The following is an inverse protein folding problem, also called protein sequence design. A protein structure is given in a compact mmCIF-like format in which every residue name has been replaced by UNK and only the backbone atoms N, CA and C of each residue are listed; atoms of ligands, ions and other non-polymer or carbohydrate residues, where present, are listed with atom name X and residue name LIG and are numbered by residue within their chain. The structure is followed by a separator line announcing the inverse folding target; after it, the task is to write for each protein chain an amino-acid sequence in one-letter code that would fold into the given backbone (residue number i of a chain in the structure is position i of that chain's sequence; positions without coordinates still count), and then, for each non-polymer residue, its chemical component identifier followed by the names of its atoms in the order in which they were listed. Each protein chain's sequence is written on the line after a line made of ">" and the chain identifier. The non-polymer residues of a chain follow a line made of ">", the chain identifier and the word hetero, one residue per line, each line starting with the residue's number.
data_IF_439204805062
#
_entry.id   IF_439204805062
#
_cell.length_a   1.000
_cell.length_b   1.000
_cell.length_c   1.000
_cell.angle_alpha   90.00
_cell.angle_beta   90.00
_cell.angle_gamma   90.00
#
_symmetry.space_group_name_H-M   'P 1'
#
loop_
_entity.id
_entity.type
_entity.pdbx_description
1 polymer ?
#
# COMPACT_ATOMS: atom_id res chain seq x y z
N UNK A 1 -21.88 -2.19 -1.18
CA UNK A 1 -21.06 -1.00 -1.59
C UNK A 1 -20.49 -1.43 -2.86
N UNK A 2 -20.19 -0.26 -3.59
CA UNK A 2 -19.88 -0.31 -5.26
C UNK A 2 -18.77 1.04 -5.29
N UNK A 3 -17.30 0.52 -5.80
CA UNK A 3 -16.22 1.72 -5.62
C UNK A 3 -16.28 1.85 -7.15
N UNK A 4 -16.56 3.52 -7.25
CA UNK A 4 -16.56 3.87 -8.51
C UNK A 4 -14.88 4.11 -9.03
N UNK A 5 -14.46 3.46 -10.04
CA UNK A 5 -13.35 3.91 -10.89
C UNK A 5 -13.33 4.52 -12.25
N UNK A 6 -12.55 5.74 -12.54
CA UNK A 6 -12.56 6.31 -13.84
C UNK A 6 -11.84 5.11 -15.01
N UNK A 7 -12.08 4.52 -15.54
CA UNK A 7 -11.48 4.13 -17.08
C UNK A 7 -10.60 5.35 -18.18
N UNK A 8 -9.52 4.65 -17.83
CA UNK A 8 -8.48 5.36 -18.45
C UNK A 8 -8.21 4.40 -20.05
N UNK A 9 -7.81 5.36 -21.02
CA UNK A 9 -6.84 4.78 -21.78
C UNK A 9 -5.79 3.75 -22.21
N UNK A 10 -6.36 2.64 -22.35
CA UNK A 10 -5.72 1.38 -22.88
C UNK A 10 -6.34 0.06 -21.18
N UNK A 11 -7.44 0.52 -20.47
CA UNK A 11 -8.14 -0.14 -19.55
C UNK A 11 -9.21 -0.89 -20.53
N UNK A 12 -8.85 -2.23 -20.03
CA UNK A 12 -10.04 -3.42 -20.61
C UNK A 12 -11.05 -3.98 -19.19
N UNK A 13 -12.14 -3.72 -19.34
CA UNK A 13 -13.10 -4.74 -18.33
C UNK A 13 -12.47 -6.07 -17.91
N UNK A 14 -11.65 -6.85 -18.65
CA UNK A 14 -10.58 -8.30 -18.31
C UNK A 14 -9.66 -7.92 -17.29
N UNK A 15 -8.90 -7.05 -17.32
CA UNK A 15 -7.98 -6.42 -16.87
C UNK A 15 -8.20 -5.65 -15.45
N UNK A 16 -9.27 -5.23 -15.28
CA UNK A 16 -9.94 -4.13 -14.58
C UNK A 16 -10.78 -5.88 -13.34
N UNK A 17 -11.33 -6.59 -14.00
CA UNK A 17 -12.01 -7.44 -13.10
C UNK A 17 -10.95 -8.06 -12.74
N UNK A 18 -9.57 -8.51 -13.21
CA UNK A 18 -8.75 -9.41 -12.67
C UNK A 18 -7.85 -7.99 -11.32
N UNK A 19 -7.82 -6.89 -11.44
CA UNK A 19 -7.01 -6.42 -10.57
C UNK A 19 -8.06 -5.85 -9.48
N UNK A 20 -9.48 -5.64 -9.66
CA UNK A 20 -10.56 -5.65 -8.33
C UNK A 20 -11.03 -6.86 -7.79
N UNK A 21 -10.22 -7.87 -8.06
CA UNK A 21 -10.80 -9.82 -7.87
C UNK A 21 -12.18 -9.69 -7.91
N UNK A 22 -12.52 -9.36 -8.96
CA UNK A 22 -14.02 -9.61 -9.81
C UNK A 22 -13.81 -10.38 -10.63
N UNK A 23 -15.05 -10.43 -11.79
CA UNK A 23 -15.76 -11.06 -12.69
C UNK A 23 -15.80 -9.98 -13.97
N UNK A 24 -15.58 -10.09 -15.07
CA UNK A 24 -16.19 -9.20 -16.06
C UNK A 24 -17.56 -8.72 -15.74
N UNK A 25 -17.95 -10.19 -15.73
CA UNK A 25 -19.61 -10.34 -15.85
C UNK A 25 -20.07 -9.88 -14.80
N UNK A 26 -19.60 -9.91 -13.65
CA UNK A 26 -20.00 -8.97 -12.03
C UNK A 26 -19.77 -7.53 -12.33
N UNK A 27 -18.69 -7.11 -13.50
CA UNK A 27 -18.42 -5.77 -13.69
C UNK A 27 -19.28 -5.15 -14.63
N UNK A 28 -20.44 -6.14 -15.26
CA UNK A 28 -21.11 -5.70 -16.53
C UNK A 28 -22.55 -5.93 -15.68
N UNK A 29 -22.90 -6.39 -15.04
CA UNK A 29 -24.23 -6.31 -14.24
C UNK A 29 -23.87 -5.47 -12.90
N UNK A 30 -22.71 -4.73 -12.60
CA UNK A 30 -22.74 -3.25 -11.75
C UNK A 30 -22.77 -2.18 -12.78
N UNK A 31 -22.53 -2.44 -13.85
CA UNK A 31 -22.92 -1.43 -14.71
C UNK A 31 -23.64 -1.55 -16.03
N UNK A 32 -25.00 -1.52 -15.83
CA UNK A 32 -25.77 -1.45 -17.17
C UNK A 32 -25.65 -0.96 -18.11
N UNK A 33 -24.95 -0.11 -18.14
CA UNK A 33 -24.91 1.04 -19.33
C UNK A 33 -23.50 0.58 -20.30
N UNK A 34 -22.74 -0.66 -19.87
CA UNK A 34 -21.74 -1.20 -20.41
C UNK A 34 -22.60 -2.21 -21.45
N UNK A 35 -22.69 -1.96 -22.72
CA UNK A 35 -23.60 -3.55 -23.21
C UNK A 35 -22.62 -4.57 -23.66
N UNK A 36 -21.33 -4.02 -24.17
CA UNK A 36 -20.03 -4.77 -24.92
C UNK A 36 -18.31 -4.69 -23.77
N UNK A 37 -18.31 -6.07 -23.69
CA UNK A 37 -17.28 -5.89 -22.60
C UNK A 37 -16.00 -5.51 -23.09
N UNK A 38 -15.82 -5.60 -24.37
CA UNK A 38 -14.73 -5.49 -24.99
C UNK A 38 -14.41 -3.99 -25.20
N UNK A 39 -15.82 -2.65 -25.24
CA UNK A 39 -15.93 -1.70 -25.18
C UNK A 39 -16.06 -0.52 -24.32
N UNK A 40 -14.42 -0.05 -23.60
CA UNK A 40 -15.11 0.44 -22.89
C UNK A 40 -14.09 1.89 -22.97
N UNK A 41 -14.63 3.23 -22.57
CA UNK A 41 -14.41 4.60 -22.90
C UNK A 41 -13.71 5.05 -21.69
N UNK A 42 -12.63 5.86 -22.04
CA UNK A 42 -11.87 6.77 -21.39
C UNK A 42 -12.38 7.79 -21.21
N UNK A 43 -12.29 8.52 -19.68
CA UNK A 43 -12.71 9.25 -18.96
C UNK A 43 -14.09 8.32 -17.87
N UNK A 44 -14.70 7.78 -18.44
CA UNK A 44 -16.01 6.94 -18.23
C UNK A 44 -15.58 6.53 -16.59
N UNK A 45 -16.71 6.91 -15.79
CA UNK A 45 -17.16 5.76 -14.24
C UNK A 45 -17.55 4.34 -14.57
N UNK A 46 -16.60 3.46 -14.13
CA UNK A 46 -17.22 2.47 -13.71
C UNK A 46 -17.31 1.42 -12.63
N UNK A 47 -18.54 1.26 -11.89
CA UNK A 47 -18.95 0.10 -10.48
C UNK A 47 -18.06 -0.73 -10.50
N UNK A 48 -17.69 -0.86 -9.41
CA UNK A 48 -16.73 -2.12 -8.89
C UNK A 48 -17.51 -2.62 -8.01
N UNK A 49 -17.83 -4.34 -7.91
CA UNK A 49 -18.58 -4.80 -6.71
C UNK A 49 -18.22 -5.07 -6.04
N UNK A 50 -18.18 -5.38 -4.69
CA UNK A 50 -17.50 -6.36 -3.28
C UNK A 50 -16.24 -6.84 -2.89
N UNK A 51 -15.35 -5.98 -3.12
CA UNK A 51 -13.91 -6.00 -2.64
C UNK A 51 -14.36 -5.89 -0.96
N UNK A 52 -14.54 -7.17 -0.08
CA UNK A 52 -14.32 -7.24 1.46
C UNK A 52 -13.46 -8.60 1.59
N UNK A 53 -12.19 -8.23 1.98
CA UNK A 53 -11.59 -9.11 2.87
C UNK A 53 -11.83 -9.31 4.07
N UNK A 54 -11.87 -10.15 4.63
CA UNK A 54 -12.36 -10.83 5.84
C UNK A 54 -11.37 -10.72 6.77
N UNK A 55 -10.59 -9.62 7.83
CA UNK A 55 -9.84 -9.38 8.55
C UNK A 55 -10.37 -9.64 10.33
N UNK A 56 -10.07 -10.53 10.45
CA UNK A 56 -10.74 -10.14 12.20
C UNK A 56 -9.93 -9.32 13.19
N UNK A 57 -10.12 -8.30 13.33
CA UNK A 57 -9.97 -7.57 14.64
C UNK A 57 -10.39 -7.44 15.74
N UNK A 58 -9.17 -8.40 16.10
CA UNK A 58 -8.87 -8.10 17.27
C UNK A 58 -9.09 -7.42 18.63
N UNK A 59 -10.62 -7.52 19.35
CA UNK A 59 -10.81 -6.76 20.14
C UNK A 59 -10.16 -7.02 21.46
N UNK A 60 -9.58 -6.33 22.17
CA UNK A 60 -9.80 -6.05 23.41
C UNK A 60 -8.87 -4.53 23.86
N UNK A 61 -9.40 -3.82 24.76
CA UNK A 61 -10.38 -4.18 26.22
C UNK A 61 -9.59 -2.90 27.06
N UNK A 62 -9.82 -1.92 27.13
CA UNK A 62 -9.98 -1.01 28.14
C UNK A 62 -9.02 -0.55 29.59
N UNK A 63 -8.46 0.40 29.69
CA UNK A 63 -7.39 1.02 30.67
C UNK A 63 -7.11 2.73 30.96
N UNK A 64 -7.82 3.34 31.49
CA UNK A 64 -7.99 4.78 32.26
C UNK A 64 -6.69 4.95 32.65
N UNK A 65 -6.09 5.80 32.58
CA UNK A 65 -5.93 7.11 33.49
C UNK A 65 -4.24 7.76 32.77
N UNK A 66 -4.00 9.05 32.35
CA UNK A 66 -4.44 9.97 33.90
C UNK A 66 -3.85 11.16 33.45
N UNK A 67 -3.39 12.66 33.21
CA UNK A 67 -2.93 13.45 33.39
C UNK A 67 -1.56 14.13 32.91
N UNK A 68 -1.46 15.37 32.81
CA UNK A 68 -0.09 16.40 32.36
C UNK A 68 0.83 16.80 31.36
N UNK A 69 -0.02 18.02 30.84
CA UNK A 69 0.57 19.42 30.46
C UNK A 69 2.30 19.00 30.71
N UNK A 70 2.79 20.17 29.63
CA UNK A 70 3.62 20.80 29.51
C UNK A 70 4.89 20.44 28.68
N UNK A 71 5.10 21.68 28.23
CA UNK A 71 6.81 21.68 27.62
C UNK A 71 6.86 22.58 25.97
N UNK A 72 6.90 23.31 25.49
CA UNK A 72 7.14 24.05 24.25
C UNK A 72 9.06 23.90 24.00
N UNK A 73 9.49 24.00 22.99
CA UNK A 73 11.06 24.09 22.83
C UNK A 73 10.95 23.21 21.15
N UNK A 74 11.54 23.86 20.14
CA UNK A 74 11.74 25.06 19.78
C UNK A 74 13.09 24.79 18.58
N UNK A 75 12.42 24.86 17.20
CA UNK A 75 13.77 25.42 16.52
C UNK A 75 13.13 24.28 14.91
N UNK A 76 12.70 25.63 14.15
CA UNK A 76 13.74 26.54 12.92
C UNK A 76 14.75 25.36 12.46
N UNK A 77 14.67 24.26 11.08
CA UNK A 77 14.35 25.37 10.07
C UNK A 77 15.07 24.32 8.87
N UNK A 78 14.41 23.88 7.70
CA UNK A 78 14.77 25.10 6.46
C UNK A 78 14.08 24.46 5.53
N UNK A 79 13.36 25.36 4.31
CA UNK A 79 12.59 25.27 3.44
C UNK A 79 13.47 25.73 2.16
N UNK A 80 13.30 24.32 1.51
CA UNK A 80 13.20 25.05 -0.45
C UNK A 80 13.65 23.77 -0.69
N UNK A 81 13.69 23.91 -2.72
CA UNK A 81 13.07 24.12 -3.03
C UNK A 81 12.25 22.92 -3.99
N UNK A 82 11.27 23.57 -4.27
CA UNK A 82 10.16 22.79 -5.08
C UNK A 82 11.27 22.11 -6.66
N UNK A 83 10.84 21.03 -6.89
CA UNK A 83 10.98 20.70 -8.52
C UNK A 83 10.29 19.45 -9.11
N UNK A 84 9.27 19.25 -9.47
CA UNK A 84 8.57 18.39 -10.13
C UNK A 84 10.08 18.07 -11.09
N UNK A 85 9.94 16.26 -10.86
CA UNK A 85 10.95 15.92 -11.94
C UNK A 85 11.76 14.74 -11.48
N UNK A 86 11.82 13.05 -12.18
CA UNK A 86 12.49 12.24 -11.79
C UNK A 86 13.88 12.32 -11.29
N UNK A 87 14.05 12.35 -9.86
CA UNK A 87 15.77 11.94 -9.63
C UNK A 87 15.99 11.50 -8.39
N UNK A 88 16.80 10.20 -8.38
CA UNK A 88 16.85 9.49 -7.74
C UNK A 88 17.11 9.91 -6.17
N UNK A 89 15.94 9.98 -5.33
CA UNK A 89 16.07 10.02 -3.68
C UNK A 89 17.15 9.46 -3.24
N UNK A 90 18.54 10.03 -2.82
CA UNK A 90 19.26 9.27 -1.67
C UNK A 90 18.60 8.74 -0.63
N UNK A 91 19.38 7.32 0.13
CA UNK A 91 18.35 7.09 1.57
C UNK A 91 18.13 7.84 2.81
N UNK A 92 16.76 7.76 2.80
CA UNK A 92 16.55 9.16 4.01
C UNK A 92 15.96 7.84 5.31
N UNK A 93 16.97 6.63 5.69
CA UNK A 93 16.31 6.10 6.68
C UNK A 93 15.90 4.59 6.21
N UNK A 94 15.53 3.71 7.75
CA UNK A 94 14.87 2.71 7.14
C UNK A 94 13.65 2.76 6.76
N UNK A 95 13.45 2.16 5.76
CA UNK A 95 11.95 1.71 5.09
C UNK A 95 10.83 1.53 6.19
N UNK A 96 10.76 0.77 7.32
CA UNK A 96 10.42 0.83 8.52
C UNK A 96 10.15 1.93 9.26
N UNK A 97 11.26 2.76 9.43
CA UNK A 97 10.88 4.10 10.40
C UNK A 97 10.62 5.40 9.29
N UNK A 98 10.31 4.93 8.32
CA UNK A 98 9.68 5.97 7.14
C UNK A 98 8.25 5.08 7.64
N UNK A 99 7.85 3.94 7.19
CA UNK A 99 6.22 3.96 6.81
C UNK A 99 6.17 3.99 8.50
N UNK A 100 6.42 4.11 9.94
CA UNK A 100 5.99 3.98 11.12
C UNK A 100 5.72 5.45 11.28
N UNK A 101 6.25 6.95 10.92
CA UNK A 101 5.52 7.91 10.67
C UNK A 101 4.52 8.10 10.44
N UNK A 102 3.86 7.13 9.56
CA UNK A 102 2.89 7.17 9.01
C UNK A 102 1.34 6.32 9.67
N UNK A 103 1.59 6.01 11.04
CA UNK A 103 0.72 4.51 11.46
C UNK A 103 -0.14 5.56 11.58
N UNK A 104 -1.22 4.72 11.69
CA UNK A 104 -3.06 5.16 11.73
C UNK A 104 -3.57 6.58 11.04
N UNK A 105 -2.80 7.08 9.56
CA UNK A 105 -2.97 7.52 8.78
C UNK A 105 -3.66 6.73 7.77
N UNK A 106 -4.64 7.52 7.36
CA UNK A 106 -5.69 6.73 6.35
C UNK A 106 -4.99 6.72 4.59
N UNK A 107 -4.97 6.08 4.03
CA UNK A 107 -4.18 5.92 2.57
C UNK A 107 -4.92 7.34 1.60
N UNK A 108 -6.29 7.15 1.85
CA UNK A 108 -6.99 8.19 0.97
C UNK A 108 -5.88 9.82 1.56
N UNK A 109 -6.17 9.96 2.72
CA UNK A 109 -5.18 11.18 3.70
C UNK A 109 -3.76 11.11 3.18
N UNK A 110 -3.43 9.98 2.97
CA UNK A 110 -1.79 10.96 2.95
C UNK A 110 -1.27 10.35 1.68
N UNK A 111 -1.73 10.75 0.67
CA UNK A 111 -1.64 10.88 -0.67
C UNK A 111 -2.20 12.12 -1.01
N UNK A 112 -2.72 12.99 -0.15
CA UNK A 112 -3.15 14.29 -0.66
C UNK A 112 -2.29 14.69 0.35
N UNK A 113 -1.42 14.67 1.34
CA UNK A 113 0.06 15.24 1.70
C UNK A 113 0.99 16.12 0.98
N UNK A 114 0.91 15.75 -0.36
CA UNK A 114 1.58 16.35 -1.36
C UNK A 114 2.98 16.24 -1.20
N UNK A 115 3.52 15.69 0.26
CA UNK A 115 4.88 15.68 0.65
C UNK A 115 5.40 14.04 0.67
N UNK A 116 6.62 13.68 0.74
CA UNK A 116 6.99 12.57 1.29
C UNK A 116 6.27 11.17 0.71
N UNK A 117 6.23 10.02 1.08
CA UNK A 117 5.67 9.46 1.07
C UNK A 117 4.24 9.28 0.20
N UNK A 118 3.76 10.50 1.08
CA UNK A 118 2.12 10.95 0.08
C UNK A 118 2.42 10.99 -1.44
N UNK A 119 3.58 11.99 -1.26
CA UNK A 119 3.49 12.71 -3.07
C UNK A 119 3.79 11.23 -3.52
N UNK A 120 4.54 10.11 -2.89
CA UNK A 120 5.06 9.46 -4.35
C UNK A 120 4.13 8.15 -4.44
N UNK A 121 3.22 8.17 -3.42
CA UNK A 121 1.38 7.64 -3.89
C UNK A 121 0.86 7.69 -4.33
N UNK A 122 0.85 6.86 -5.92
CA UNK A 122 -0.12 7.23 -6.90
C UNK A 122 -1.67 7.82 -6.48
N UNK A 123 -2.09 9.26 -6.73
CA UNK A 123 -3.79 9.70 -5.55
C UNK A 123 -4.51 9.02 -6.93
N UNK A 124 -4.47 7.98 -7.83
CA UNK A 124 -4.95 7.81 -8.71
C UNK A 124 -5.66 5.99 -8.00
N UNK A 125 -5.05 5.82 -7.63
CA UNK A 125 -4.93 4.49 -6.49
C UNK A 125 -5.81 4.19 -5.47
N UNK A 126 -7.06 3.58 -5.64
CA UNK A 126 -8.25 3.86 -5.08
C UNK A 126 -7.98 3.43 -3.14
N UNK A 127 -8.62 3.47 -2.44
CA UNK A 127 -8.18 3.98 -1.24
C UNK A 127 -8.13 2.03 -0.64
N UNK A 128 -8.84 1.25 -0.98
CA UNK A 128 -8.91 0.26 -0.57
C UNK A 128 -8.07 -0.70 -1.15
N UNK A 129 -6.67 -0.15 -1.82
CA UNK A 129 -5.87 -0.93 -2.69
C UNK A 129 -5.05 -0.50 -2.88
N UNK A 130 -4.04 -0.14 -1.18
CA UNK A 130 -3.13 0.91 -1.60
C UNK A 130 -1.51 0.13 -0.98
N UNK A 131 -1.57 -1.18 -0.62
CA UNK A 131 -0.84 -1.87 -0.21
C UNK A 131 0.31 -1.39 -0.55
N UNK A 132 0.92 -2.22 -1.87
CA UNK A 132 1.85 -1.94 -3.05
C UNK A 132 2.38 -0.44 -3.17
N UNK A 133 1.39 0.59 -3.66
CA UNK A 133 1.15 1.51 -3.48
C UNK A 133 2.60 2.49 -2.26
N UNK A 134 1.71 1.96 -1.18
CA UNK A 134 1.88 2.49 -0.19
C UNK A 134 3.68 2.00 0.03
N UNK A 135 4.03 0.47 0.04
CA UNK A 135 5.01 -0.02 -0.26
C UNK A 135 6.12 0.30 -0.84
N UNK A 136 5.52 1.10 -2.44
CA UNK A 136 6.39 0.94 -3.13
C UNK A 136 7.18 2.90 -3.04
N UNK A 137 6.14 3.35 -2.11
CA UNK A 137 6.28 4.66 -2.06
C UNK A 137 7.39 5.18 -0.87
N UNK A 138 7.10 4.26 -0.16
CA UNK A 138 8.19 4.34 1.12
C UNK A 138 9.71 3.28 0.75
N UNK A 139 9.66 2.39 -0.03
CA UNK A 139 10.95 1.72 -0.84
C UNK A 139 11.54 3.18 -1.33
N UNK A 140 10.76 4.13 -2.38
CA UNK A 140 11.51 5.27 -2.88
C UNK A 140 11.82 6.35 -1.94
N UNK A 141 11.11 6.71 -1.07
CA UNK A 141 11.62 7.35 -0.13
C UNK A 141 12.82 7.01 0.52
N UNK A 142 12.91 5.37 1.27
CA UNK A 142 13.90 4.96 1.56
C UNK A 142 15.39 4.90 0.61
N UNK A 143 15.56 5.50 -0.42
CA UNK A 143 16.00 5.20 -1.73
C UNK A 143 16.26 3.93 -2.34
N UNK A 144 15.80 3.17 -1.85
CA UNK A 144 15.79 1.48 -1.65
C UNK A 144 15.65 1.20 -3.79
N UNK A 145 14.39 1.62 -4.39
CA UNK A 145 13.83 1.40 -5.53
C UNK A 145 13.75 3.23 -6.14
N UNK A 146 14.11 3.50 -7.55
CA UNK A 146 13.37 4.43 -8.56
C UNK A 146 12.00 4.67 -8.58
N UNK A 147 11.62 5.90 -9.07
CA UNK A 147 10.21 6.19 -9.72
C UNK A 147 9.94 5.27 -10.53
N UNK A 148 10.93 4.92 -11.90
CA UNK A 148 10.42 3.94 -12.62
C UNK A 148 10.55 2.66 -11.67
N UNK A 149 10.96 2.00 -10.64
CA UNK A 149 10.22 0.53 -10.02
C UNK A 149 9.50 1.02 -8.94
N UNK A 150 8.43 1.91 -9.18
CA UNK A 150 7.29 2.17 -8.05
C UNK A 150 6.14 1.22 -8.49
N UNK A 151 5.69 0.49 -8.61
CA UNK A 151 4.26 0.05 -8.70
C UNK A 151 3.39 -0.18 -7.43
N UNK A 152 2.17 0.14 -8.28
CA UNK A 152 0.78 0.04 -7.33
C UNK A 152 0.40 -1.40 -7.61
N UNK A 153 1.04 -2.29 -8.07
CA UNK A 153 0.26 -3.73 -7.79
C UNK A 153 1.28 -4.70 -6.92
N UNK A 154 0.76 -5.34 -6.25
CA UNK A 154 1.74 -6.39 -5.47
C UNK A 154 2.68 -7.76 -6.15
N UNK A 155 2.08 -8.08 -7.49
CA UNK A 155 2.98 -8.42 -8.64
C UNK A 155 3.90 -7.85 -9.17
N UNK A 156 3.35 -6.38 -9.68
CA UNK A 156 4.43 -5.78 -10.63
C UNK A 156 5.32 -5.36 -9.70
N UNK A 157 5.10 -5.10 -8.29
CA UNK A 157 6.11 -4.54 -7.21
C UNK A 157 6.76 -5.71 -7.72
N UNK A 158 6.46 -7.11 -7.12
CA UNK A 158 6.99 -8.36 -6.30
C UNK A 158 8.31 -8.65 -7.59
N UNK A 159 7.74 -8.27 -9.13
CA UNK A 159 8.47 -8.97 -10.71
C UNK A 159 9.61 -7.92 -10.07
N UNK A 160 9.65 -6.46 -10.10
CA UNK A 160 10.35 -5.55 -10.11
C UNK A 160 11.83 -5.60 -9.06
N UNK A 161 11.11 -6.25 -7.65
CA UNK A 161 12.19 -6.66 -6.95
C UNK A 161 12.90 -7.78 -7.25
N UNK A 162 12.55 -8.75 -7.61
CA UNK A 162 13.31 -10.11 -8.27
C UNK A 162 14.35 -9.52 -9.44
N UNK A 163 13.65 -8.68 -10.03
CA UNK A 163 15.19 -7.99 -11.02
C UNK A 163 15.92 -7.51 -10.90
N UNK A 164 16.18 -6.39 -9.40
CA UNK A 164 16.67 -5.49 -9.01
C UNK A 164 18.27 -6.27 -8.03
N UNK A 165 19.41 -5.93 -8.50
CA UNK A 165 20.15 -7.04 -8.39
C UNK A 165 20.62 -6.32 -6.86
N UNK A 166 19.58 -5.31 -6.38
CA UNK A 166 20.26 -5.03 -4.73
C UNK A 166 19.18 -5.87 -3.57
N UNK A 167 18.45 -6.10 -4.30
CA UNK A 167 17.03 -6.90 -4.09
C UNK A 167 17.41 -8.71 -3.49
N UNK A 168 17.86 -9.33 -2.53
CA UNK A 168 17.68 -11.21 -2.00
C UNK A 168 16.74 -11.47 -1.55
N UNK A 169 15.70 -11.98 -2.45
CA UNK A 169 14.67 -13.27 -1.77
C UNK A 169 15.69 -13.85 -0.49
N UNK A 170 14.84 -13.67 0.64
CA UNK A 170 15.40 -14.71 1.77
C UNK A 170 13.80 -15.35 2.37
N UNK A 171 14.34 -16.15 3.42
CA UNK A 171 13.15 -16.56 4.09
C UNK A 171 12.93 -15.47 5.55
N UNK A 172 11.98 -15.88 6.07
CA UNK A 172 10.99 -14.34 6.85
C UNK A 172 11.58 -14.68 8.14
N UNK A 173 12.57 -15.76 8.34
CA UNK A 173 12.97 -16.23 9.69
C UNK A 173 14.10 -14.95 9.80
N UNK A 174 14.84 -14.29 8.62
CA UNK A 174 15.71 -13.63 8.22
C UNK A 174 15.84 -12.63 8.08
N UNK A 175 14.09 -12.03 8.20
CA UNK A 175 13.75 -10.79 7.58
C UNK A 175 14.43 -10.16 8.81
N UNK A 176 14.97 -8.53 8.53
CA UNK A 176 14.76 -7.01 9.30
C UNK A 176 13.70 -6.41 8.56
N UNK A 177 13.32 -5.43 9.66
CA UNK A 177 12.67 -4.40 9.94
C UNK A 177 12.45 -3.44 8.34
N UNK A 178 11.55 -3.45 7.58
CA UNK A 178 12.16 -2.75 6.42
C UNK A 178 11.52 -3.91 5.21
N UNK A 179 12.33 -5.28 5.41
CA UNK A 179 12.10 -5.75 4.59
C UNK A 179 10.83 -6.21 3.82
N UNK A 180 10.80 -6.55 2.50
CA UNK A 180 9.12 -6.11 1.75
C UNK A 180 8.75 -7.99 2.27
N UNK A 181 7.33 -8.13 2.47
CA UNK A 181 6.68 -8.96 2.82
C UNK A 181 5.36 -9.35 1.50
N UNK A 182 5.65 -10.27 0.68
CA UNK A 182 4.09 -10.49 -0.09
C UNK A 182 3.84 -11.68 0.17
N UNK A 183 2.05 -12.01 0.22
CA UNK A 183 1.62 -12.58 1.25
C UNK A 183 0.20 -13.29 0.00
N UNK A 184 0.21 -14.20 0.20
CA UNK A 184 -1.41 -14.97 -0.63
C UNK A 184 -2.42 -14.53 0.22
N UNK A 185 -3.67 -13.86 -0.13
CA UNK A 185 -4.99 -13.78 0.60
C UNK A 185 -5.96 -13.98 0.02
N UNK A 186 -6.90 -14.47 1.11
CA UNK A 186 -8.17 -14.19 0.61
C UNK A 186 -8.77 -13.34 -0.98
N UNK A 187 -8.06 -12.29 -0.45
CA UNK A 187 -8.88 -11.04 -1.76
C UNK A 187 -7.58 -11.78 -3.32
N UNK A 188 -7.07 -12.07 -3.17
CA UNK A 188 -5.61 -12.39 -4.08
C UNK A 188 -3.87 -12.12 -3.16
N UNK A 189 -3.91 -10.56 -3.69
CA UNK A 189 -1.97 -10.70 -2.93
C UNK A 189 -2.52 -9.35 -2.21
N UNK A 190 -1.13 -9.61 -1.05
CA UNK A 190 -1.20 -8.23 -0.44
C UNK A 190 0.36 -8.04 -0.10
N UNK A 191 0.22 -6.70 0.02
CA UNK A 191 2.40 -6.81 0.03
C UNK A 191 1.94 -5.62 1.48
N UNK A 192 3.40 -5.93 2.54
CA UNK A 192 3.16 -5.19 3.75
C UNK A 192 5.22 -5.49 3.77
N UNK A 193 5.51 -4.77 5.04
CA UNK A 193 7.46 -4.82 5.38
C UNK A 193 7.64 -5.34 6.93
N UNK A 194 8.17 -6.44 6.94
CA UNK A 194 8.29 -6.89 8.18
C UNK A 194 8.23 -5.47 9.74
N UNK A 195 8.02 -5.67 10.30
CA UNK A 195 8.27 -4.56 11.45
C UNK A 195 8.82 -5.83 12.72
N UNK A 196 9.17 -6.51 12.82
CA UNK A 196 9.77 -7.48 13.77
C UNK A 196 8.79 -8.50 14.20
N UNK A 197 9.55 -9.28 15.45
CA UNK A 197 8.82 -10.09 16.25
C UNK A 197 7.98 -9.79 17.34
N UNK A 198 6.53 -10.04 17.50
CA UNK A 198 6.27 -9.86 18.89
C UNK A 198 5.57 -10.86 19.60
N UNK A 199 5.97 -11.67 20.68
CA UNK A 199 5.01 -12.96 21.08
C UNK A 199 5.85 -14.48 20.35
N UNK A 200 6.66 -13.89 19.54
CA UNK A 200 6.52 -15.00 18.78
C UNK A 200 5.96 -15.05 17.25
N UNK A 201 5.48 -14.16 16.91
CA UNK A 201 4.81 -13.98 15.85
C UNK A 201 4.91 -12.78 14.70
N UNK A 202 5.20 -13.07 13.48
CA UNK A 202 5.96 -11.92 12.58
C UNK A 202 4.94 -10.81 12.52
N UNK A 203 5.20 -9.54 12.80
CA UNK A 203 4.56 -8.15 12.96
C UNK A 203 4.71 -7.80 11.01
N UNK A 204 3.67 -7.34 10.61
CA UNK A 204 3.80 -6.54 9.46
C UNK A 204 3.63 -5.06 9.42
N UNK A 205 3.97 -3.90 9.43
CA UNK A 205 3.74 -2.78 9.09
C UNK A 205 2.94 -2.30 7.32
N UNK A 206 1.80 -1.76 7.24
CA UNK A 206 1.68 -1.25 6.03
C UNK A 206 0.36 -1.02 5.59
N UNK A 207 -0.51 -0.51 4.65
CA UNK A 207 -1.54 0.30 4.11
C UNK A 207 -2.38 -0.83 4.32
N UNK A 208 -3.87 -1.01 5.36
CA UNK A 208 -3.88 -2.44 5.06
C UNK A 208 -5.96 -2.00 5.61
N UNK A 209 -6.70 -3.04 5.04
CA UNK A 209 -8.46 -2.78 5.19
C UNK A 209 -8.73 -2.71 6.33
N UNK A 210 -8.24 -1.84 7.36
CA UNK A 210 -8.60 -2.22 8.63
C UNK A 210 -10.04 -1.35 9.10
N UNK A 211 -10.44 -0.51 7.89
CA UNK A 211 -11.53 0.38 8.06
C UNK A 211 -12.84 -0.10 7.94
N UNK A 212 -14.07 0.32 9.03
CA UNK A 212 -15.14 -0.24 8.42
C UNK A 212 -15.88 -0.02 6.91
N UNK A 213 -14.95 1.25 6.48
CA UNK A 213 -15.59 1.42 5.11
C UNK A 213 -15.14 1.05 3.95
N UNK A 214 -14.26 0.00 4.07
CA UNK A 214 -12.77 -0.63 3.85
C UNK A 214 -12.00 -0.22 3.17
N UNK A 215 -11.36 1.05 3.56
CA UNK A 215 -10.52 1.77 2.98
C UNK A 215 -9.27 1.35 4.13
N UNK A 216 -8.09 1.97 3.34
CA UNK A 216 -7.17 1.01 4.01
C UNK A 216 -6.16 2.00 5.19
N UNK A 217 -5.57 2.02 6.53
CA UNK A 217 -5.12 2.64 7.28
C UNK A 217 -3.83 1.79 7.53
N UNK A 218 -2.72 2.78 7.59
CA UNK A 218 -1.26 2.77 7.72
C UNK A 218 -1.38 1.52 9.27
N UNK A 219 -1.26 0.81 9.62
CA UNK A 219 -1.36 -0.29 11.09
C UNK A 219 0.08 -1.08 10.99
N UNK A 220 0.19 -1.49 12.29
CA UNK A 220 1.31 -2.72 12.14
C UNK A 220 0.26 -3.85 12.85
N UNK A 221 0.68 -4.81 12.47
CA UNK A 221 -0.39 -6.31 12.68
C UNK A 221 0.24 -7.46 12.13
N UNK A 222 -0.35 -8.54 13.00
CA UNK A 222 0.17 -9.95 12.84
C UNK A 222 -0.94 -10.14 11.41
N UNK A 223 -0.16 -11.01 10.74
CA UNK A 223 -1.28 -11.50 9.62
C UNK A 223 -0.65 -13.05 9.21
N UNK A 224 -1.85 -13.74 9.04
CA UNK A 224 -1.52 -15.22 9.45
C UNK A 224 -2.17 -15.51 7.57
N UNK A 225 -1.24 -15.32 6.90
CA UNK A 225 -1.28 -15.31 4.82
C UNK A 225 -0.36 -16.47 4.78
N UNK A 226 -0.23 -17.16 3.54
CA UNK A 226 0.86 -18.08 3.49
C UNK A 226 1.90 -16.75 2.42
N UNK A 227 3.37 -16.85 3.22
CA UNK A 227 3.78 -15.88 2.43
C UNK A 227 4.11 -16.50 0.81
N UNK A 228 4.44 -15.59 0.29
CA UNK A 228 4.83 -15.57 -1.27
C UNK A 228 6.52 -15.50 -1.66
N UNK A 229 6.77 -14.30 -0.94
CA UNK A 229 8.44 -13.74 -0.81
C UNK A 229 8.79 -12.47 -0.07
N UNK A 230 9.17 -12.99 0.36
CA UNK A 230 10.39 -11.94 1.31
C UNK A 230 11.35 -10.99 0.68
N UNK A 231 11.43 -10.51 0.35
CA UNK A 231 12.51 -9.25 -0.48
C UNK A 231 13.57 -8.43 0.53
N UNK A 232 14.90 -8.56 0.96
CA UNK A 232 15.74 -7.80 1.72
C UNK A 232 16.48 -6.68 1.22
N UNK A 233 16.73 -5.70 1.19
CA UNK A 233 17.76 -4.80 0.08
C UNK A 233 19.06 -5.05 0.87
N UNK A 234 19.53 -5.25 -0.31
CA UNK A 234 21.75 -5.20 0.17
C UNK A 234 22.50 -4.07 -0.01
N UNK A 235 22.08 -3.09 -0.78
CA UNK A 235 22.55 -1.86 -1.62
C UNK A 235 23.29 -1.01 -0.44
#
# INVERSE_FOLDING_TARGET
>A
MSSSYRIKSGDTLSHLAQRYNTSVSALMKANPQIKNADLIYAGKSLNIPGARDTFESGTSGSGRAGGATGGSGGSQGVQGPGSSGPGIRGPKGSPFEIASQHLGKNAGSLKLEGNGVGADMEDWVPNNVNCANFVSAVLEQAGQISDAQHDNSVMGLMAKLDRDPNFKRIDLKDAKPGDVVSMKTNGGQHVVMFAGWKDGKPQFIGSNNVNSDGSQRVTISSMNYPIMAVHQYQG
#
